data_IF_453307831695
#
_entry.id   IF_453307831695
#
_cell.length_a   1.000
_cell.length_b   1.000
_cell.length_c   1.000
_cell.angle_alpha   90.00
_cell.angle_beta   90.00
_cell.angle_gamma   90.00
#
_symmetry.space_group_name_H-M   'P 1'
#
loop_
_entity.id
_entity.type
_entity.pdbx_description
1 polymer ?
#
# COMPACT_ATOMS: atom_id res chain seq x y z
N UNK A 1 16.33 -10.65 25.24
CA UNK A 1 16.02 -9.14 24.41
C UNK A 1 15.11 -9.42 23.48
N UNK A 2 14.05 -8.63 23.27
CA UNK A 2 13.14 -9.09 22.17
C UNK A 2 13.57 -8.00 21.19
N UNK A 3 13.68 -8.56 20.22
CA UNK A 3 14.05 -7.48 18.88
C UNK A 3 12.77 -6.66 18.50
N UNK A 4 13.29 -5.25 18.08
CA UNK A 4 12.54 -4.46 17.56
C UNK A 4 11.84 -4.92 17.03
N UNK A 5 10.42 -4.71 16.99
CA UNK A 5 9.70 -5.05 15.83
C UNK A 5 9.44 -4.05 15.06
N UNK A 6 9.81 -4.43 13.49
CA UNK A 6 9.90 -3.54 12.68
C UNK A 6 8.98 -3.23 12.09
N UNK A 7 8.46 -1.72 11.64
CA UNK A 7 7.45 -0.99 11.28
C UNK A 7 7.14 -1.59 9.67
N UNK A 8 6.05 -1.78 9.23
CA UNK A 8 5.40 -1.68 7.89
C UNK A 8 4.93 0.07 7.66
N UNK A 9 5.24 0.50 6.41
CA UNK A 9 4.41 1.91 6.40
C UNK A 9 3.40 1.88 5.51
N UNK A 10 2.60 2.52 5.37
CA UNK A 10 1.40 1.95 4.19
C UNK A 10 0.96 3.64 3.62
N UNK A 11 1.28 4.01 2.59
CA UNK A 11 0.95 5.34 1.79
C UNK A 11 -0.55 5.12 1.12
N UNK A 12 -1.52 6.01 1.62
CA UNK A 12 -2.44 5.44 1.14
C UNK A 12 -2.46 6.94 0.45
N UNK A 13 -3.35 7.10 -0.73
CA UNK A 13 -3.50 8.19 -1.70
C UNK A 13 -4.61 8.95 -1.08
N UNK A 14 -4.58 9.99 -1.65
CA UNK A 14 -5.61 11.26 -1.25
C UNK A 14 -7.29 10.53 -1.42
N UNK A 15 -8.16 11.10 -0.95
CA UNK A 15 -9.34 10.69 -0.14
C UNK A 15 -9.36 9.75 1.03
N UNK A 16 -8.53 9.27 1.66
CA UNK A 16 -8.64 8.67 2.61
C UNK A 16 -8.02 9.22 3.98
N UNK A 17 -7.96 10.64 3.65
CA UNK A 17 -7.64 11.56 4.99
C UNK A 17 -8.56 11.68 6.02
N UNK A 18 -8.22 11.07 7.51
CA UNK A 18 -8.93 10.94 8.68
C UNK A 18 -9.25 9.34 8.02
N UNK A 19 -9.23 8.58 7.71
CA UNK A 19 -9.10 7.30 7.31
C UNK A 19 -7.73 6.11 7.88
N UNK A 20 -6.79 6.81 8.40
CA UNK A 20 -5.64 6.05 8.76
C UNK A 20 -5.85 4.85 9.57
N UNK A 21 -6.38 5.55 10.76
CA UNK A 21 -6.78 4.30 12.04
C UNK A 21 -7.89 3.35 11.99
N UNK A 22 -8.55 3.20 10.02
CA UNK A 22 -9.38 2.61 10.01
C UNK A 22 -8.52 1.55 9.35
N UNK A 23 -7.16 1.58 9.10
CA UNK A 23 -6.65 0.81 8.44
C UNK A 23 -5.20 0.54 9.25
N UNK A 24 -4.71 0.97 9.99
CA UNK A 24 -3.32 0.79 11.03
C UNK A 24 -3.98 -0.22 11.57
N UNK A 25 -2.77 -1.12 11.75
CA UNK A 25 -2.99 -2.23 13.00
C UNK A 25 -1.14 -1.73 13.72
N UNK A 26 -1.50 -2.75 14.71
CA UNK A 26 -0.43 -3.04 15.40
C UNK A 26 1.24 -3.03 14.79
N UNK A 27 2.41 -2.79 14.80
CA UNK A 27 3.53 -2.26 13.86
C UNK A 27 3.10 -1.82 12.41
N UNK A 28 2.28 -0.71 12.63
CA UNK A 28 1.87 -0.29 11.41
C UNK A 28 2.22 1.42 11.39
N UNK A 29 2.85 2.48 10.38
CA UNK A 29 2.22 3.24 10.32
C UNK A 29 1.49 3.73 9.28
N UNK A 30 0.08 4.50 8.61
CA UNK A 30 -0.23 4.67 8.03
C UNK A 30 0.06 6.03 7.65
N UNK A 31 0.07 6.86 6.35
CA UNK A 31 -0.33 8.31 6.09
C UNK A 31 -0.61 8.46 4.55
N UNK A 32 -1.61 9.17 4.29
CA UNK A 32 -2.08 9.82 2.75
C UNK A 32 -1.24 10.70 2.42
N UNK A 33 -0.68 10.50 1.35
CA UNK A 33 -0.42 11.52 0.34
C UNK A 33 -1.11 11.19 -0.68
N UNK A 34 -1.47 12.86 -1.53
CA UNK A 34 -1.86 12.91 -2.82
C UNK A 34 -0.95 13.28 -3.83
N UNK A 35 0.41 14.09 -3.43
CA UNK A 35 1.36 14.03 -4.84
C UNK A 35 2.28 13.93 -3.94
N UNK A 36 3.84 13.58 -4.97
CA UNK A 36 5.07 12.88 -4.00
C UNK A 36 5.80 13.56 -3.26
N UNK A 37 5.76 15.21 -3.11
CA UNK A 37 6.39 16.17 -2.07
C UNK A 37 5.67 16.21 -0.99
N UNK A 38 4.33 15.03 -0.66
CA UNK A 38 3.86 15.04 0.87
C UNK A 38 4.53 13.67 1.31
N UNK A 39 5.12 13.17 0.36
CA UNK A 39 5.90 12.00 1.26
C UNK A 39 6.97 12.37 1.75
N UNK A 40 7.10 12.49 3.07
CA UNK A 40 7.86 12.65 4.27
C UNK A 40 8.99 12.41 4.29
N UNK A 41 10.55 12.53 4.04
CA UNK A 41 11.78 11.47 4.04
C UNK A 41 11.73 10.75 5.81
N UNK A 42 11.66 11.63 6.81
CA UNK A 42 10.86 11.19 8.16
C UNK A 42 9.93 10.10 8.38
N UNK A 43 9.01 9.49 7.49
CA UNK A 43 8.49 8.56 7.31
C UNK A 43 9.61 7.04 6.87
N UNK A 44 10.28 7.76 6.76
CA UNK A 44 10.90 6.08 5.52
C UNK A 44 12.63 6.09 6.71
N UNK A 45 12.55 7.08 7.37
CA UNK A 45 14.39 6.81 8.57
C UNK A 45 14.35 5.99 9.14
N UNK A 46 13.08 4.58 10.03
CA UNK A 46 13.12 4.42 10.76
C UNK A 46 13.71 2.88 10.25
N UNK A 47 14.22 1.76 10.77
CA UNK A 47 13.80 0.07 10.14
C UNK A 47 12.70 -0.19 9.82
N UNK A 48 12.52 -0.49 8.49
CA UNK A 48 11.19 -0.52 8.01
C UNK A 48 11.24 -2.41 7.24
N UNK A 49 10.03 -2.38 8.20
CA UNK A 49 10.27 -4.24 7.24
C UNK A 49 9.52 -4.14 6.00
N UNK A 50 8.33 -3.32 5.67
CA UNK A 50 7.91 -3.07 4.26
C UNK A 50 7.28 -1.81 4.21
N UNK A 51 7.13 -0.88 3.04
CA UNK A 51 6.28 0.08 2.34
C UNK A 51 5.35 -0.51 1.19
N UNK A 52 4.17 -0.10 1.38
CA UNK A 52 2.93 -0.28 1.20
C UNK A 52 2.94 0.69 0.27
N UNK A 53 3.22 1.24 -0.99
CA UNK A 53 2.53 2.53 -1.91
C UNK A 53 1.62 2.09 -2.98
N UNK A 54 0.39 2.47 -2.39
CA UNK A 54 -0.83 2.57 -3.19
C UNK A 54 -0.52 3.87 -4.54
N UNK A 55 -0.79 3.79 -5.66
CA UNK A 55 -0.80 4.96 -6.59
C UNK A 55 -1.41 5.90 -6.56
N UNK A 56 -0.93 7.16 -6.70
CA UNK A 56 -1.58 8.46 -6.60
C UNK A 56 -2.60 8.84 -7.05
N UNK A 57 -3.58 9.36 -6.62
CA UNK A 57 -4.64 9.79 -7.01
C UNK A 57 -4.66 10.89 -7.99
N UNK A 58 -3.77 11.71 -7.75
CA UNK A 58 -3.03 12.73 -8.22
C UNK A 58 -1.45 12.57 -9.06
N UNK A 59 -1.51 12.41 -10.71
CA UNK A 59 -0.20 12.26 -11.41
C UNK A 59 0.64 13.44 -11.72
N UNK A 60 1.98 13.48 -10.37
CA UNK A 60 2.51 14.35 -10.67
C UNK A 60 3.12 13.96 -11.90
N UNK A 61 3.77 14.83 -12.45
CA UNK A 61 5.11 14.82 -13.40
C UNK A 61 6.49 13.57 -12.85
N UNK A 62 7.14 13.07 -13.27
CA UNK A 62 8.39 11.73 -13.44
C UNK A 62 9.40 12.83 -12.45
N UNK A 63 9.37 13.91 -12.29
CA UNK A 63 10.79 15.00 -12.09
C UNK A 63 10.24 14.80 -10.64
N UNK A 64 9.24 14.97 -9.87
CA UNK A 64 8.59 15.39 -8.67
C UNK A 64 8.58 13.77 -8.09
N UNK A 65 8.80 13.36 -8.29
CA UNK A 65 9.27 11.78 -7.99
C UNK A 65 10.35 11.45 -7.79
N UNK A 66 11.53 12.71 -8.07
CA UNK A 66 12.57 11.77 -7.83
C UNK A 66 13.46 11.72 -6.65
N UNK A 67 13.38 12.48 -5.24
CA UNK A 67 13.99 12.44 -4.57
C UNK A 67 12.84 11.54 -3.34
N UNK A 68 11.24 11.51 -3.44
CA UNK A 68 10.59 10.34 -2.43
C UNK A 68 10.62 9.39 -3.25
N UNK A 69 11.12 8.82 -4.10
CA UNK A 69 11.40 7.52 -4.98
C UNK A 69 12.41 7.34 -4.23
N UNK A 70 13.76 8.14 -4.78
CA UNK A 70 14.80 7.80 -3.91
C UNK A 70 15.46 7.98 -2.44
N UNK A 71 14.26 8.17 -1.62
CA UNK A 71 14.04 7.89 -0.20
C UNK A 71 13.26 6.13 0.17
N UNK A 72 12.01 6.08 -1.10
CA UNK A 72 11.67 4.77 -0.77
C UNK A 72 12.83 3.70 -1.72
N UNK A 73 13.49 4.09 -2.39
CA UNK A 73 14.53 2.76 -2.86
C UNK A 73 15.44 2.88 -1.56
N UNK A 74 16.18 3.69 -1.26
CA UNK A 74 16.86 4.10 -0.04
C UNK A 74 16.49 3.33 0.79
N UNK A 75 15.55 3.08 1.57
CA UNK A 75 14.41 1.96 2.76
C UNK A 75 14.32 0.78 2.50
N UNK A 76 14.32 0.79 0.57
CA UNK A 76 14.45 -1.08 0.09
C UNK A 76 15.93 -1.38 0.57
N UNK A 77 16.90 -0.30 -0.25
CA UNK A 77 18.44 -0.81 -0.03
C UNK A 77 18.86 -1.61 1.32
N UNK A 78 17.94 -1.00 2.48
CA UNK A 78 18.39 -1.17 3.89
C UNK A 78 17.42 -2.58 4.41
N UNK A 79 16.71 -2.85 3.59
CA UNK A 79 16.06 -4.16 3.87
C UNK A 79 14.37 -4.12 3.60
N UNK A 80 14.06 -3.08 4.13
CA UNK A 80 12.53 -3.08 3.56
C UNK A 80 12.10 -3.82 1.84
N UNK A 81 10.87 -4.46 1.95
CA UNK A 81 9.94 -4.88 1.35
C UNK A 81 9.42 -3.65 0.68
N UNK A 82 9.62 -3.78 -1.00
CA UNK A 82 7.99 -2.52 -1.50
C UNK A 82 7.26 -3.06 -2.31
N UNK A 83 5.74 -2.87 -1.87
CA UNK A 83 4.51 -3.09 -2.49
C UNK A 83 3.66 -2.03 -2.92
N UNK A 84 3.72 -2.38 -4.70
CA UNK A 84 3.06 -0.90 -5.17
C UNK A 84 1.92 -1.46 -5.74
N UNK A 85 0.67 -1.28 -5.11
CA UNK A 85 -0.90 -1.22 -5.47
C UNK A 85 -1.38 -0.64 -6.25
N UNK A 86 -2.40 -0.48 -7.20
CA UNK A 86 -3.12 0.35 -8.22
C UNK A 86 -4.08 0.88 -6.24
N UNK A 87 -4.36 1.86 -6.70
CA UNK A 87 -5.25 2.76 -5.92
C UNK A 87 -7.01 2.31 -6.41
N UNK A 88 -8.27 2.93 -6.12
CA UNK A 88 -9.42 2.46 -6.47
C UNK A 88 -9.66 3.25 -8.10
N UNK A 89 -10.05 2.65 -8.90
CA UNK A 89 -10.43 2.53 -10.17
C UNK A 89 -10.97 3.41 -10.91
N UNK A 90 -11.94 4.52 -10.12
CA UNK A 90 -13.17 6.06 -10.63
C UNK A 90 -12.74 6.36 -11.44
N UNK A 91 -10.99 6.83 -11.56
CA UNK A 91 -10.65 7.64 -12.59
C UNK A 91 -9.70 7.57 -13.60
N UNK A 92 -9.82 8.17 -14.81
CA UNK A 92 -8.46 8.00 -16.02
C UNK A 92 -7.16 8.13 -15.17
N UNK A 93 -7.39 8.92 -13.81
CA UNK A 93 -5.96 9.12 -13.37
C UNK A 93 -5.57 7.68 -12.71
N UNK A 94 -6.09 6.99 -12.26
CA UNK A 94 -5.90 5.74 -11.89
C UNK A 94 -4.92 5.10 -12.64
N UNK A 95 -5.23 4.96 -14.32
CA UNK A 95 -4.50 4.13 -15.42
C UNK A 95 -2.97 5.13 -15.26
N UNK A 96 -2.96 6.36 -15.49
CA UNK A 96 -1.07 7.25 -15.60
C UNK A 96 -0.72 6.92 -14.05
N UNK A 97 -1.71 6.94 -12.78
CA UNK A 97 -1.02 6.64 -11.89
C UNK A 97 0.06 5.33 -11.81
N UNK A 98 -0.99 4.14 -12.37
CA UNK A 98 -0.26 3.12 -12.20
C UNK A 98 0.90 2.61 -13.78
N UNK A 99 0.61 3.74 -14.78
CA UNK A 99 1.66 3.65 -15.91
C UNK A 99 3.06 4.48 -15.34
N UNK A 100 2.84 5.49 -14.72
CA UNK A 100 4.12 6.11 -13.82
C UNK A 100 4.77 5.04 -12.74
N UNK A 101 4.06 4.52 -12.02
CA UNK A 101 4.80 3.84 -10.99
C UNK A 101 5.40 2.34 -11.62
N UNK A 102 4.78 1.80 -12.32
CA UNK A 102 5.08 0.78 -13.19
C UNK A 102 6.79 1.03 -13.98
N UNK A 103 6.34 2.64 -14.37
CA UNK A 103 7.84 3.12 -15.11
C UNK A 103 8.71 2.86 -14.32
N UNK A 104 8.85 3.53 -12.89
CA UNK A 104 9.87 3.85 -12.04
C UNK A 104 10.12 2.46 -11.46
N UNK A 105 9.40 1.76 -11.15
CA UNK A 105 9.95 0.35 -10.76
C UNK A 105 10.81 -0.17 -11.95
N UNK A 106 10.08 -0.09 -13.36
CA UNK A 106 10.98 -1.07 -14.53
C UNK A 106 12.27 -0.28 -14.19
N UNK A 107 12.28 1.08 -14.22
CA UNK A 107 13.88 1.75 -14.43
C UNK A 107 14.66 1.27 -13.25
N UNK A 108 14.09 1.50 -12.25
CA UNK A 108 15.09 0.97 -11.15
C UNK A 108 15.32 -0.54 -10.68
N UNK A 109 14.46 -1.58 -11.67
CA UNK A 109 14.98 -2.91 -11.11
C UNK A 109 15.63 -2.95 -12.62
N UNK A 110 15.64 -2.01 -13.75
CA UNK A 110 16.65 -2.24 -15.05
C UNK A 110 18.18 -1.49 -14.63
N UNK A 111 18.17 -0.73 -13.90
CA UNK A 111 19.35 -0.05 -13.26
C UNK A 111 20.06 -0.78 -11.75
N UNK A 112 19.30 -1.32 -11.18
CA UNK A 112 19.52 -2.38 -9.83
C UNK A 112 18.78 -3.46 -9.76
N UNK A 113 19.35 -4.64 -10.74
CA UNK A 113 18.66 -5.88 -10.51
C UNK A 113 18.54 -6.65 -8.89
N UNK A 114 19.49 -6.33 -8.34
CA UNK A 114 19.42 -7.03 -6.91
C UNK A 114 18.39 -6.70 -5.92
N UNK A 115 17.67 -5.54 -6.50
CA UNK A 115 16.49 -5.26 -5.56
C UNK A 115 15.30 -5.69 -6.07
N UNK A 116 15.12 -6.88 -6.72
CA UNK A 116 14.08 -7.66 -7.62
C UNK A 116 13.82 -8.72 -6.40
N UNK A 117 14.71 -9.38 -5.82
CA UNK A 117 13.79 -10.08 -4.95
C UNK A 117 13.05 -9.15 -3.34
N UNK A 118 13.01 -7.61 -3.70
CA UNK A 118 12.34 -6.83 -2.68
C UNK A 118 11.31 -5.89 -3.40
N UNK A 119 11.41 -6.02 -4.59
CA UNK A 119 9.96 -4.89 -5.27
C UNK A 119 9.40 -6.07 -5.60
N UNK A 120 7.92 -5.61 -5.13
CA UNK A 120 7.00 -6.04 -5.98
C UNK A 120 5.56 -5.78 -6.23
N UNK A 121 5.74 -5.73 -7.30
CA UNK A 121 4.48 -5.15 -8.62
C UNK A 121 3.37 -5.55 -8.59
N UNK A 122 1.98 -5.56 -7.79
CA UNK A 122 0.86 -6.02 -7.96
C UNK A 122 -0.18 -5.63 -8.98
N UNK A 123 0.10 -4.29 -9.93
CA UNK A 123 -0.43 -4.04 -11.10
C UNK A 123 -1.49 -5.13 -11.98
N UNK A 124 -2.70 -4.94 -12.20
CA UNK A 124 -3.60 -5.97 -12.71
C UNK A 124 -2.59 -5.53 -14.63
N UNK A 125 -2.25 -7.25 -14.98
CA UNK A 125 -1.75 -7.12 -16.64
C UNK A 125 -2.88 -6.57 -17.29
N UNK A 126 -2.51 -5.86 -18.62
CA UNK A 126 -3.38 -5.44 -19.59
C UNK A 126 -4.42 -6.51 -19.81
N UNK A 127 -3.50 -8.28 -20.22
CA UNK A 127 -3.99 -9.36 -20.19
C UNK A 127 -5.07 -9.88 -19.61
N UNK A 128 -4.94 -9.27 -18.29
CA UNK A 128 -5.56 -9.78 -17.08
C UNK A 128 -6.59 -9.01 -16.85
N UNK A 129 -7.05 -7.89 -17.26
CA UNK A 129 -7.97 -6.80 -17.16
C UNK A 129 -9.99 -7.35 -16.97
N UNK A 130 -9.95 -8.83 -17.56
CA UNK A 130 -11.30 -9.25 -17.39
C UNK A 130 -11.66 -10.58 -16.34
N UNK A 131 -10.30 -10.75 -15.63
CA UNK A 131 -10.40 -11.88 -14.16
C UNK A 131 -10.36 -10.99 -13.03
N UNK A 132 -9.52 -9.74 -13.12
CA UNK A 132 -9.57 -9.25 -11.94
C UNK A 132 -10.44 -8.40 -11.32
N UNK A 133 -11.73 -9.10 -11.10
CA UNK A 133 -12.65 -8.20 -10.58
C UNK A 133 -12.27 -7.81 -9.01
N UNK A 134 -10.81 -6.97 -8.91
CA UNK A 134 -9.98 -7.23 -7.73
C UNK A 134 -10.77 -5.73 -6.57
N UNK A 135 -10.42 -5.71 -4.94
CA UNK A 135 -10.46 -4.90 -4.60
C UNK A 135 -10.73 -3.27 -4.70
N UNK A 136 -10.43 -3.25 -6.28
CA UNK A 136 -10.16 -1.55 -6.55
C UNK A 136 -11.49 -1.35 -7.08
N UNK A 137 -12.66 -2.54 -7.46
CA UNK A 137 -14.15 -1.73 -7.52
C UNK A 137 -14.83 -2.05 -6.63
N UNK A 138 -14.61 -2.24 -4.72
CA UNK A 138 -14.91 -1.98 -4.02
C UNK A 138 -15.43 -0.72 -3.41
N UNK A 139 -14.65 0.39 -4.03
CA UNK A 139 -15.36 1.83 -4.05
C UNK A 139 -15.99 2.34 -4.74
N UNK A 140 -17.44 2.28 -5.08
CA UNK A 140 -17.42 2.58 -6.25
C UNK A 140 -17.86 4.15 -4.79
N UNK A 141 -17.38 5.56 -5.80
CA UNK A 141 -17.65 6.87 -5.34
C UNK A 141 -19.25 7.17 -5.57
N UNK A 142 -19.60 7.42 -4.49
CA UNK A 142 -21.24 7.77 -4.47
C UNK A 142 -20.59 9.47 -4.52
N UNK A 143 -20.73 9.66 -5.78
CA UNK A 143 -21.44 11.18 -6.48
C UNK A 143 -20.08 11.42 -7.54
N UNK A 144 -20.74 11.78 -8.84
CA UNK A 144 -19.70 12.81 -9.62
C UNK A 144 -20.09 14.28 -8.92
N UNK A 145 -18.05 14.22 -9.60
CA UNK A 145 -17.75 15.74 -9.08
C UNK A 145 -17.54 16.45 -7.78
N UNK A 146 -17.09 16.13 -6.64
CA UNK A 146 -16.53 16.25 -5.00
C UNK A 146 -15.25 15.24 -4.73
N UNK A 147 -14.00 15.70 -4.37
CA UNK A 147 -13.07 14.93 -4.09
C UNK A 147 -13.56 13.50 -3.24
N UNK A 148 -13.51 12.26 -3.32
CA UNK A 148 -13.22 11.12 -2.94
C UNK A 148 -13.36 11.09 -2.03
N UNK A 149 -13.96 11.13 -1.06
CA UNK A 149 -14.54 11.31 0.28
C UNK A 149 -15.02 9.68 1.01
N UNK A 150 -13.86 8.97 1.21
CA UNK A 150 -14.50 7.34 1.89
C UNK A 150 -14.30 7.51 3.34
N UNK A 151 -16.01 6.51 3.86
CA UNK A 151 -16.28 6.26 4.95
C UNK A 151 -15.23 5.46 5.46
N UNK A 152 -15.12 5.21 7.08
CA UNK A 152 -14.20 4.06 7.49
C UNK A 152 -14.43 2.84 7.08
N UNK A 153 -15.52 2.31 6.91
CA UNK A 153 -15.59 0.88 6.41
C UNK A 153 -15.14 0.52 4.99
N UNK A 154 -15.50 1.83 3.69
CA UNK A 154 -15.12 1.68 3.01
C UNK A 154 -13.61 1.36 2.86
N UNK A 155 -12.68 2.61 3.13
CA UNK A 155 -11.62 2.22 3.41
C UNK A 155 -10.48 1.26 4.36
N UNK A 156 -11.30 0.55 5.22
CA UNK A 156 -10.97 -1.06 6.16
C UNK A 156 -11.48 -2.24 4.94
N UNK A 157 -12.73 -1.91 3.93
CA UNK A 157 -12.68 -2.99 3.08
C UNK A 157 -11.90 -2.91 1.57
N UNK A 158 -11.51 -2.22 1.51
CA UNK A 158 -10.18 -1.79 0.37
C UNK A 158 -9.25 -2.33 0.84
N UNK A 159 -8.60 -1.76 1.94
CA UNK A 159 -7.16 -2.26 2.46
C UNK A 159 -7.47 -3.68 2.59
N UNK A 160 -8.19 -4.29 3.30
CA UNK A 160 -8.66 -5.90 4.08
C UNK A 160 -8.42 -6.54 2.72
N UNK A 161 -9.12 -6.52 1.24
CA UNK A 161 -8.93 -6.45 -0.31
C UNK A 161 -7.91 -6.89 -0.79
N UNK A 162 -7.45 -5.70 -0.74
CA UNK A 162 -5.65 -5.47 -0.90
C UNK A 162 -4.78 -6.38 0.15
N UNK A 163 -4.39 -6.27 1.23
CA UNK A 163 -3.97 -6.92 2.15
C UNK A 163 -3.87 -8.05 1.99
N UNK A 164 -5.17 -9.36 1.05
CA UNK A 164 -4.53 -10.27 1.07
C UNK A 164 -3.96 -10.99 -0.48
N UNK A 165 -3.07 -10.00 -1.01
CA UNK A 165 -2.35 -9.93 -2.00
C UNK A 165 -0.43 -9.64 -1.33
N UNK A 166 -0.33 -9.03 -0.04
CA UNK A 166 0.83 -9.23 0.31
C UNK A 166 1.00 -10.39 1.07
N UNK A 167 2.06 -10.83 1.27
CA UNK A 167 2.52 -12.50 1.38
C UNK A 167 2.34 -12.11 3.14
N UNK A 168 2.77 -13.19 3.71
CA UNK A 168 1.78 -13.88 5.10
C UNK A 168 2.35 -13.49 5.89
N UNK A 169 3.44 -12.47 6.07
CA UNK A 169 4.90 -11.57 7.24
C UNK A 169 3.58 -10.32 6.96
N UNK A 170 2.90 -10.05 6.19
CA UNK A 170 2.37 -8.67 6.35
C UNK A 170 1.10 -8.76 7.06
N UNK A 171 0.91 -10.15 7.79
CA UNK A 171 -0.41 -10.58 8.90
C UNK A 171 0.26 -10.79 9.83
N UNK A 172 1.24 -10.66 10.12
CA UNK A 172 1.48 -10.71 11.83
C UNK A 172 0.91 -10.17 12.78
N UNK A 173 -0.10 -9.12 11.82
CA UNK A 173 -1.15 -8.18 13.12
C UNK A 173 -2.14 -8.67 13.02
N UNK A 174 -2.91 -10.52 12.40
CA UNK A 174 -3.84 -10.83 13.34
C UNK A 174 -3.66 -10.72 14.63
N UNK A 175 -4.70 -9.96 15.47
CA UNK A 175 -4.91 -9.89 16.62
C UNK A 175 -5.43 -10.61 17.04
N UNK A 176 -4.69 -11.49 18.00
CA UNK A 176 -4.85 -12.90 19.37
C UNK A 176 -6.00 -13.39 19.96
N UNK A 177 -7.23 -12.72 18.41
CA UNK A 177 -8.50 -12.95 19.21
C UNK A 177 -9.40 -14.57 18.36
N UNK A 178 -8.40 -15.58 17.67
CA UNK A 178 -8.56 -16.29 16.76
C UNK A 178 -7.95 -17.71 17.82
N UNK A 179 -7.23 -17.41 18.79
CA UNK A 179 -6.35 -18.26 19.69
C UNK A 179 -7.44 -18.64 20.86
N UNK A 180 -9.08 -18.14 21.07
CA UNK A 180 -9.59 -18.57 22.43
C UNK A 180 -10.93 -18.99 22.47
N UNK A 181 -11.36 -19.33 21.01
CA UNK A 181 -12.86 -19.75 20.36
C UNK A 181 -12.30 -21.46 19.95
N UNK A 182 -11.09 -22.00 20.44
CA UNK A 182 -11.63 -23.73 20.42
C UNK A 182 -10.32 -24.43 21.46
N UNK A 183 -11.22 -23.69 22.91
CA UNK A 183 -10.60 -24.62 24.17
C UNK A 183 -11.79 -24.89 24.77
N UNK A 184 -12.88 -24.68 24.72
CA UNK A 184 -14.24 -24.86 25.50
C UNK A 184 -15.10 -25.31 24.66
N UNK A 185 -14.93 -26.98 24.39
CA UNK A 185 -16.14 -27.80 24.24
C UNK A 185 -15.56 -29.51 24.34
N UNK A 186 -15.04 -29.80 25.15
CA UNK A 186 -14.79 -31.20 25.89
C UNK A 186 -14.77 -31.08 27.31
N UNK A 187 -15.63 -31.03 28.24
CA UNK A 187 -15.65 -31.39 29.51
C UNK A 187 -17.26 -31.23 30.05
N UNK A 188 -17.82 -32.17 30.07
CA UNK A 188 -19.05 -33.18 30.80
C UNK A 188 -19.82 -33.22 29.32
#
# INVERSE_FOLDING_TARGET
>A
MSMPELVTLILLLAGFEGMESAVTREHQKTYVYGVPAQIRPEWLREELSAIVLFTPTIVAPAADWEIPWLNIITAVAEGADLYVLPGPQDSAASEAGVALLRGLVGETLAQRPCLRGRIISLFPSPSRREVAQLPQQVLKSRNGNDEPHYTPSQAKRFFNENVKFLPHNFTYCRSRETARSRTRSFAE
#
